data_IF_534433810933
#
_entry.id   IF_534433810933
#
_cell.length_a   1.000
_cell.length_b   1.000
_cell.length_c   1.000
_cell.angle_alpha   90.00
_cell.angle_beta   90.00
_cell.angle_gamma   90.00
#
_symmetry.space_group_name_H-M   'P 1'
#
loop_
_entity.id
_entity.type
_entity.pdbx_description
1 polymer ?
#
# COMPACT_ATOMS: atom_id res chain seq x y z
N UNK A 1 19.83 -8.97 11.80
CA UNK A 1 18.41 -9.62 11.76
C UNK A 1 18.17 -8.76 10.82
N UNK A 2 18.06 -9.39 9.21
CA UNK A 2 17.37 -8.41 8.03
C UNK A 2 16.06 -8.79 8.15
N UNK A 3 15.07 -7.50 7.96
CA UNK A 3 13.89 -7.45 7.36
C UNK A 3 13.64 -6.72 6.17
N UNK A 4 12.36 -7.17 5.58
CA UNK A 4 12.03 -6.35 4.19
C UNK A 4 11.17 -6.12 4.70
N UNK A 5 11.22 -4.78 4.02
CA UNK A 5 10.13 -3.12 4.02
C UNK A 5 8.88 -3.51 2.80
N UNK A 6 7.70 -3.76 2.70
CA UNK A 6 6.74 -3.49 1.65
C UNK A 6 6.31 -2.93 2.35
N UNK A 7 5.51 -1.78 1.11
CA UNK A 7 4.54 -0.87 1.58
C UNK A 7 3.31 -0.87 0.44
N UNK A 8 2.55 -1.27 1.41
CA UNK A 8 0.71 -1.45 1.20
C UNK A 8 0.33 -0.13 0.70
N UNK A 9 -0.05 0.11 -0.47
CA UNK A 9 -0.67 1.06 -0.73
C UNK A 9 -1.61 0.87 -2.04
N UNK A 10 -2.23 1.83 -2.41
CA UNK A 10 -3.05 2.23 -3.91
C UNK A 10 -3.34 3.74 -4.47
N UNK A 11 -3.99 4.14 -5.76
CA UNK A 11 -3.34 5.36 -5.70
C UNK A 11 -4.78 5.87 -4.92
N UNK A 12 -4.69 7.33 -5.58
CA UNK A 12 -5.45 8.14 -4.40
C UNK A 12 -7.14 8.11 -4.50
N UNK A 13 -7.52 7.61 -6.07
CA UNK A 13 -8.73 7.73 -6.68
C UNK A 13 -8.97 6.30 -5.39
N UNK A 14 -8.23 5.48 -5.38
CA UNK A 14 -8.90 4.15 -4.61
C UNK A 14 -9.30 4.36 -3.28
N UNK A 15 -7.59 5.18 -2.89
CA UNK A 15 -7.90 5.39 -1.84
C UNK A 15 -9.06 6.32 -1.29
N UNK A 16 -9.24 7.45 -1.71
CA UNK A 16 -10.06 8.23 -1.59
C UNK A 16 -11.52 8.08 -1.62
N UNK A 17 -12.15 6.70 -2.38
CA UNK A 17 -13.04 5.93 -2.50
C UNK A 17 -13.09 4.92 -1.44
N UNK A 18 -12.31 4.15 -1.00
CA UNK A 18 -12.20 3.75 -0.09
C UNK A 18 -12.53 3.97 1.18
N UNK A 19 -12.07 5.45 1.99
CA UNK A 19 -12.20 5.86 2.55
C UNK A 19 -13.32 6.24 3.02
N UNK A 20 -14.08 7.49 2.26
CA UNK A 20 -14.99 7.98 1.82
C UNK A 20 -16.59 7.37 1.93
N UNK A 21 -16.75 6.10 0.98
CA UNK A 21 -17.52 5.40 0.71
C UNK A 21 -17.43 3.82 1.03
N UNK A 22 -16.17 2.91 1.14
CA UNK A 22 -16.55 1.76 1.68
C UNK A 22 -16.36 1.89 3.12
N UNK A 23 -15.54 2.43 3.52
CA UNK A 23 -15.73 2.84 5.72
C UNK A 23 -16.30 4.16 5.87
N UNK A 24 -16.76 4.89 5.12
CA UNK A 24 -17.66 6.41 5.88
C UNK A 24 -16.93 7.05 6.75
N UNK A 25 -15.61 7.13 6.41
CA UNK A 25 -14.63 7.97 7.02
C UNK A 25 -13.66 8.81 5.93
N UNK A 26 -14.79 9.87 5.47
CA UNK A 26 -14.11 11.22 4.32
C UNK A 26 -13.43 12.31 5.11
N UNK A 27 -13.24 12.38 6.32
CA UNK A 27 -11.92 13.28 7.19
C UNK A 27 -10.81 12.62 6.72
N UNK A 28 -10.60 11.37 6.71
CA UNK A 28 -9.57 10.85 6.25
C UNK A 28 -8.61 10.56 4.90
N UNK A 29 -9.76 11.44 4.02
CA UNK A 29 -9.61 11.52 2.58
C UNK A 29 -9.22 12.99 2.18
N UNK A 30 -8.10 13.56 3.22
CA UNK A 30 -7.76 14.87 3.14
C UNK A 30 -6.47 14.76 2.44
N UNK A 31 -6.32 16.12 2.07
CA UNK A 31 -4.33 16.87 1.37
C UNK A 31 -3.68 16.56 1.76
N UNK A 32 -3.48 16.08 2.94
CA UNK A 32 -2.71 15.64 3.88
C UNK A 32 -2.57 14.14 3.87
N UNK A 33 -3.60 13.39 4.04
CA UNK A 33 -3.24 12.04 3.80
C UNK A 33 -2.78 11.26 2.37
N UNK A 34 -3.39 12.37 1.09
CA UNK A 34 -2.47 12.02 0.24
C UNK A 34 -1.17 12.70 0.00
N UNK A 35 -0.81 13.50 0.48
CA UNK A 35 0.52 14.00 1.05
C UNK A 35 1.57 12.78 1.16
N UNK A 36 0.92 12.48 2.59
CA UNK A 36 1.87 11.35 3.53
C UNK A 36 1.92 9.66 2.49
N UNK A 37 1.00 9.43 1.61
CA UNK A 37 0.87 8.86 0.91
C UNK A 37 1.95 9.32 -0.28
N UNK A 38 1.84 10.35 -0.92
CA UNK A 38 3.12 10.32 -1.85
C UNK A 38 4.30 10.18 -1.30
N UNK A 39 4.52 10.84 0.02
CA UNK A 39 5.72 10.67 0.83
C UNK A 39 6.43 9.47 0.79
N UNK A 40 5.34 8.23 1.56
CA UNK A 40 6.08 7.25 1.60
C UNK A 40 6.40 6.28 0.11
N UNK A 41 5.14 6.59 -0.86
CA UNK A 41 5.86 5.83 -2.13
C UNK A 41 7.42 6.36 -2.72
N UNK A 42 7.78 7.63 -2.30
CA UNK A 42 8.75 8.25 -2.66
C UNK A 42 9.80 7.75 -1.95
N UNK A 43 10.11 7.23 -0.17
CA UNK A 43 10.68 6.50 0.52
C UNK A 43 11.30 5.34 0.11
N UNK A 44 9.78 4.55 0.00
CA UNK A 44 9.76 3.12 -0.71
C UNK A 44 10.92 3.14 -1.82
N UNK A 45 10.22 3.87 -3.14
CA UNK A 45 11.01 4.22 -4.19
C UNK A 45 12.37 4.32 -4.23
N UNK A 46 13.00 5.80 -3.08
CA UNK A 46 14.48 5.55 -3.05
C UNK A 46 15.42 4.67 -2.26
N UNK A 47 14.78 4.06 -1.60
CA UNK A 47 15.50 3.09 -0.59
C UNK A 47 15.33 1.34 -1.55
N UNK A 48 14.26 1.31 -2.67
CA UNK A 48 14.00 -0.03 -3.30
C UNK A 48 13.14 -1.04 -2.76
N UNK A 49 11.89 -0.50 -1.79
CA UNK A 49 11.67 -1.48 -0.83
C UNK A 49 10.31 -1.72 -2.21
N UNK A 50 9.79 -3.13 -2.02
CA UNK A 50 8.48 -2.87 -2.56
C UNK A 50 7.50 -2.51 -2.58
N UNK A 51 6.53 -2.06 -3.31
CA UNK A 51 5.90 -1.09 -3.10
C UNK A 51 4.30 -2.11 -3.59
N UNK A 52 3.57 -2.54 -2.97
CA UNK A 52 2.50 -3.62 -3.54
C UNK A 52 1.23 -2.62 -3.63
N UNK A 53 0.70 -2.40 -4.36
CA UNK A 53 -0.64 -1.68 -5.38
C UNK A 53 -1.75 -2.48 -5.30
N UNK A 54 -2.23 -2.31 -4.51
CA UNK A 54 -3.63 -2.71 -3.84
C UNK A 54 -4.80 -2.21 -4.75
N UNK A 55 -4.82 -0.94 -5.83
CA UNK A 55 -5.94 -0.52 -6.49
C UNK A 55 -6.89 -1.24 -7.19
N UNK A 56 -6.20 -2.65 -7.87
CA UNK A 56 -6.76 -3.37 -8.57
C UNK A 56 -6.93 -4.71 -7.76
N UNK A 57 -6.69 -5.01 -6.90
CA UNK A 57 -6.26 -6.19 -6.22
C UNK A 57 -7.59 -6.21 -5.35
N UNK A 58 -8.08 -7.67 -4.82
CA UNK A 58 -9.26 -8.27 -4.17
C UNK A 58 -8.21 -8.32 -2.69
N UNK A 59 -8.58 -8.59 -1.52
CA UNK A 59 -8.22 -8.54 -0.23
C UNK A 59 -7.12 -10.18 -0.85
N UNK A 60 -7.66 -11.16 -1.51
CA UNK A 60 -7.33 -12.48 -1.63
C UNK A 60 -6.02 -12.64 -2.08
N UNK A 61 -5.75 -11.28 -3.29
CA UNK A 61 -4.89 -11.73 -4.37
C UNK A 61 -4.06 -10.85 -3.61
N UNK A 62 -4.14 -9.66 -2.71
CA UNK A 62 -3.05 -8.84 -1.70
C UNK A 62 -1.88 -9.63 -0.62
N UNK A 63 -2.86 -10.51 0.30
CA UNK A 63 -2.59 -11.78 0.85
C UNK A 63 -1.58 -12.44 -0.18
N UNK A 64 -2.47 -12.79 -1.33
CA UNK A 64 -1.36 -14.54 -1.56
C UNK A 64 0.32 -13.33 -2.06
N UNK A 65 -0.03 -12.29 -2.71
CA UNK A 65 0.98 -11.74 -3.26
C UNK A 65 2.20 -11.56 -2.15
N UNK A 66 1.60 -11.15 -0.36
CA UNK A 66 2.63 -11.28 0.63
C UNK A 66 3.43 -12.63 0.83
N UNK A 67 2.31 -13.41 1.23
CA UNK A 67 3.03 -15.02 0.93
C UNK A 67 3.85 -15.25 0.20
N UNK A 68 3.73 -14.81 -1.06
CA UNK A 68 4.83 -14.61 -2.31
C UNK A 68 5.93 -14.65 -2.16
N UNK A 69 6.23 -13.24 -1.34
CA UNK A 69 7.05 -12.36 -0.93
C UNK A 69 7.98 -13.29 0.52
N UNK A 70 7.59 -13.59 1.07
CA UNK A 70 7.92 -14.12 2.24
C UNK A 70 8.42 -15.57 1.84
N UNK A 71 8.03 -16.14 1.20
CA UNK A 71 8.66 -17.54 0.97
C UNK A 71 9.78 -17.30 -0.14
N UNK A 72 9.47 -15.82 -0.95
CA UNK A 72 11.29 -16.15 -1.70
C UNK A 72 12.08 -15.70 -0.96
N UNK A 73 11.77 -15.41 0.39
CA UNK A 73 13.33 -14.85 1.43
C UNK A 73 13.14 -16.24 2.01
N UNK A 74 12.58 -17.03 2.28
CA UNK A 74 13.02 -18.43 3.19
C UNK A 74 13.71 -19.40 2.16
N UNK A 75 14.23 -18.86 0.63
CA UNK A 75 14.90 -19.93 0.01
C UNK A 75 16.35 -19.96 -0.59
#
# INVERSE_FOLDING_TARGET
>A
MSYTCILIDCDDETRTKRLSIDRGQPELASADMMNWASFLRNEASAYGYEILDTSNLTLEQGVERIVRELRRQHV
#
